data_IF_341785441985
#
_entry.id   IF_341785441985
#
_cell.length_a   1.000
_cell.length_b   1.000
_cell.length_c   1.000
_cell.angle_alpha   90.00
_cell.angle_beta   90.00
_cell.angle_gamma   90.00
#
_symmetry.space_group_name_H-M   'P 1'
#
loop_
_entity.id
_entity.type
_entity.pdbx_description
1 polymer ?
#
# COMPACT_ATOMS: atom_id res chain seq x y z
N UNK A 1 1.63 -14.03 -5.98
CA UNK A 1 2.36 -15.47 -6.82
C UNK A 1 3.47 -15.82 -5.76
N UNK A 2 4.34 -14.95 -5.89
CA UNK A 2 5.35 -15.55 -5.05
C UNK A 2 5.49 -16.32 -3.39
N UNK A 3 4.56 -15.62 -3.28
CA UNK A 3 3.67 -15.91 -1.69
C UNK A 3 3.10 -17.50 -1.83
N UNK A 4 2.54 -17.34 -2.85
CA UNK A 4 1.40 -18.81 -3.10
C UNK A 4 2.58 -19.59 -3.04
N UNK A 5 4.06 -19.26 -4.05
CA UNK A 5 4.97 -20.54 -4.11
C UNK A 5 5.69 -20.81 -2.98
N UNK A 6 6.09 -19.86 -2.32
CA UNK A 6 7.07 -19.81 -0.90
C UNK A 6 6.33 -20.85 0.16
N UNK A 7 4.73 -20.71 -0.18
CA UNK A 7 3.48 -21.41 0.97
C UNK A 7 3.42 -22.70 0.39
N UNK A 8 3.74 -23.07 -0.86
CA UNK A 8 3.12 -24.51 -1.39
C UNK A 8 3.55 -25.29 -0.67
N UNK A 9 4.81 -25.78 -0.28
CA UNK A 9 5.05 -26.95 0.81
C UNK A 9 3.86 -27.30 2.21
N UNK A 10 3.43 -25.99 2.18
CA UNK A 10 2.21 -26.33 3.12
C UNK A 10 1.54 -27.14 3.43
N UNK A 11 1.55 -28.46 4.52
CA UNK A 11 0.43 -29.80 4.26
C UNK A 11 -0.89 -29.60 4.40
N UNK A 12 -1.39 -28.73 5.24
CA UNK A 12 -3.21 -28.15 4.66
C UNK A 12 -3.89 -27.23 4.12
N UNK A 13 -4.58 -27.28 3.03
CA UNK A 13 -5.30 -26.12 2.58
C UNK A 13 -5.41 -24.95 3.09
N UNK A 14 -6.21 -24.95 4.57
CA UNK A 14 -6.40 -23.83 5.23
C UNK A 14 -4.97 -22.50 5.26
N UNK A 15 -3.86 -23.70 5.81
CA UNK A 15 -2.26 -22.83 5.16
C UNK A 15 -2.24 -22.08 4.00
N UNK A 16 -2.91 -22.25 3.31
CA UNK A 16 -2.80 -21.29 2.00
C UNK A 16 -3.35 -20.19 2.01
N UNK A 17 -4.66 -20.30 2.77
CA UNK A 17 -5.41 -18.77 3.25
C UNK A 17 -4.76 -17.84 3.94
N UNK A 18 -3.77 -16.70 3.67
CA UNK A 18 -2.93 -15.99 3.78
C UNK A 18 -4.05 -14.61 4.40
N UNK A 19 -3.66 -14.15 5.69
CA UNK A 19 -4.39 -12.61 6.06
C UNK A 19 -4.38 -11.68 4.39
N UNK A 20 -5.18 -10.91 4.09
CA UNK A 20 -5.38 -10.25 3.13
C UNK A 20 -4.11 -9.07 3.07
N UNK A 21 -4.24 -8.82 4.48
CA UNK A 21 -3.12 -7.36 5.09
C UNK A 21 -1.82 -7.95 4.34
N UNK A 22 -1.58 -8.93 4.59
CA UNK A 22 -0.06 -9.52 4.65
C UNK A 22 0.11 -10.24 3.20
N UNK A 23 -1.06 -10.62 2.48
CA UNK A 23 -1.16 -10.46 1.21
C UNK A 23 -0.36 -9.33 -0.01
N UNK A 24 -1.09 -8.11 1.06
CA UNK A 24 -0.50 -6.81 0.12
C UNK A 24 0.93 -6.68 0.62
N UNK A 25 1.39 -6.51 2.06
CA UNK A 25 2.58 -6.46 2.41
C UNK A 25 3.75 -7.60 1.25
N UNK A 26 3.01 -8.06 0.84
CA UNK A 26 4.18 -9.67 -0.07
C UNK A 26 3.86 -8.94 -1.57
N UNK A 27 2.95 -8.07 -1.87
CA UNK A 27 2.57 -7.19 -3.46
C UNK A 27 3.99 -6.25 -3.46
N UNK A 28 3.35 -5.11 -2.33
CA UNK A 28 3.86 -4.10 -2.51
C UNK A 28 5.39 -4.19 -2.03
N UNK A 29 6.01 -4.93 -1.08
CA UNK A 29 7.02 -5.04 -1.10
C UNK A 29 7.77 -5.50 -2.06
N UNK A 30 7.40 -6.23 -2.79
CA UNK A 30 8.09 -6.77 -4.05
C UNK A 30 8.40 -5.49 -5.35
N UNK A 31 7.13 -4.88 -4.93
CA UNK A 31 7.56 -3.55 -5.55
C UNK A 31 8.54 -2.95 -5.41
N UNK A 32 9.11 -2.67 -4.48
CA UNK A 32 10.10 -1.79 -3.77
C UNK A 32 11.63 -2.72 -3.96
N UNK A 33 11.29 -3.86 -3.63
CA UNK A 33 12.38 -5.01 -3.42
C UNK A 33 12.78 -5.10 -4.85
N UNK A 34 11.87 -4.83 -5.77
CA UNK A 34 12.34 -5.03 -7.17
C UNK A 34 12.87 -3.53 -8.21
N UNK A 35 12.73 -2.69 -7.36
CA UNK A 35 12.68 -1.03 -7.78
C UNK A 35 14.55 -0.74 -8.41
N UNK A 36 15.41 -1.18 -7.77
CA UNK A 36 16.55 -1.32 -7.53
C UNK A 36 17.13 -2.02 -9.09
N UNK A 37 16.26 -2.98 -9.53
CA UNK A 37 16.77 -3.37 -10.66
C UNK A 37 15.92 -3.61 -12.21
N UNK A 38 15.57 -2.42 -12.08
CA UNK A 38 14.91 -1.68 -13.16
C UNK A 38 15.36 -1.41 -14.73
N UNK A 39 16.83 -1.35 -14.41
CA UNK A 39 17.93 -0.66 -15.19
C UNK A 39 18.08 -2.66 -16.21
N UNK A 40 18.63 -1.74 -17.45
CA UNK A 40 18.50 -3.17 -18.67
C UNK A 40 19.90 -3.90 -18.32
N UNK A 41 20.80 -3.04 -17.78
CA UNK A 41 21.71 -4.22 -16.82
C UNK A 41 21.52 -5.09 -16.04
N UNK A 42 21.14 -4.43 -15.35
CA UNK A 42 20.23 -5.53 -14.05
C UNK A 42 19.01 -6.53 -15.14
N UNK A 43 18.68 -6.71 -16.04
CA UNK A 43 17.44 -7.47 -16.76
C UNK A 43 16.33 -6.51 -16.44
N UNK A 44 16.05 -5.55 -16.33
CA UNK A 44 14.91 -4.79 -16.69
C UNK A 44 14.68 -3.89 -17.83
N UNK A 45 13.82 -2.98 -18.16
CA UNK A 45 13.34 -2.12 -19.16
C UNK A 45 13.65 -0.58 -19.28
N UNK A 46 14.45 -0.45 -18.93
CA UNK A 46 14.75 1.03 -18.49
C UNK A 46 16.21 1.40 -18.60
N UNK A 47 16.33 2.77 -18.74
CA UNK A 47 17.63 3.11 -18.68
C UNK A 47 18.05 3.62 -17.26
N UNK A 48 19.08 4.06 -17.06
CA UNK A 48 19.47 4.79 -15.47
C UNK A 48 18.53 5.74 -14.99
N UNK A 49 18.19 6.53 -16.08
CA UNK A 49 17.21 7.97 -15.46
C UNK A 49 15.90 8.05 -15.75
N UNK A 50 15.39 6.59 -16.71
CA UNK A 50 14.13 6.73 -16.73
C UNK A 50 13.47 5.81 -15.63
N UNK A 51 14.68 4.77 -14.98
CA UNK A 51 14.21 4.18 -13.41
C UNK A 51 14.57 5.19 -12.71
N UNK A 52 15.20 6.18 -12.63
CA UNK A 52 15.15 7.16 -11.46
C UNK A 52 13.91 7.84 -11.48
N UNK A 53 13.22 8.13 -12.22
CA UNK A 53 12.04 8.55 -12.66
C UNK A 53 10.91 7.75 -12.27
N UNK A 54 10.95 6.51 -12.58
CA UNK A 54 9.93 5.45 -12.51
C UNK A 54 10.00 5.20 -10.74
N UNK A 55 11.39 4.99 -10.15
CA UNK A 55 10.91 4.91 -8.43
C UNK A 55 10.57 6.41 -8.27
N UNK A 56 11.02 7.56 -8.01
CA UNK A 56 10.35 8.93 -7.56
C UNK A 56 9.16 8.86 -7.65
N UNK A 57 8.01 8.32 -9.07
CA UNK A 57 6.98 8.18 -9.32
C UNK A 57 6.48 7.41 -8.36
N UNK A 58 6.39 6.67 -8.50
CA UNK A 58 6.28 5.27 -7.52
C UNK A 58 6.03 5.60 -6.19
N UNK A 59 7.56 6.24 -5.25
CA UNK A 59 7.30 6.70 -4.19
C UNK A 59 6.19 7.73 -3.42
N UNK A 60 6.26 8.68 -4.61
CA UNK A 60 5.24 10.12 -4.30
C UNK A 60 4.07 9.43 -4.16
N UNK A 61 3.76 8.63 -5.59
CA UNK A 61 2.56 7.97 -5.75
C UNK A 61 1.77 7.32 -4.37
N UNK A 62 3.35 6.37 -3.80
CA UNK A 62 3.06 5.74 -2.09
C UNK A 62 2.46 6.90 -1.51
N UNK A 63 3.07 7.52 -1.32
CA UNK A 63 3.02 8.94 -0.12
C UNK A 63 1.89 9.81 -0.36
N UNK A 64 1.23 9.60 -1.74
CA UNK A 64 -0.04 10.38 -1.77
C UNK A 64 -1.36 9.24 -1.63
N UNK A 65 -0.65 7.93 -1.76
CA UNK A 65 -1.71 7.39 -1.63
C UNK A 65 -2.42 7.02 -0.39
N UNK A 66 -2.05 7.08 1.12
CA UNK A 66 -2.18 7.22 2.50
C UNK A 66 -3.20 7.77 2.80
N UNK A 67 -3.65 9.42 1.98
CA UNK A 67 -4.57 10.30 2.69
C UNK A 67 -5.82 9.61 1.67
N UNK A 68 -5.27 8.89 -0.06
CA UNK A 68 -6.55 8.87 -0.44
C UNK A 68 -7.05 7.81 0.08
N UNK A 69 -6.36 6.51 0.55
CA UNK A 69 -6.56 5.28 1.30
C UNK A 69 -7.60 5.48 2.57
N UNK A 70 -7.58 6.54 3.01
CA UNK A 70 -8.08 7.31 4.46
C UNK A 70 -9.34 7.90 4.04
N UNK A 71 -9.77 8.55 2.83
CA UNK A 71 -10.37 8.98 2.10
C UNK A 71 -11.72 7.61 1.88
N UNK A 72 -11.51 6.10 1.23
CA UNK A 72 -11.86 5.42 0.90
C UNK A 72 -12.56 4.86 2.07
N UNK A 73 -11.45 4.70 3.11
CA UNK A 73 -12.12 3.84 4.33
C UNK A 73 -12.63 4.66 4.77
N UNK A 74 -12.73 6.16 5.40
CA UNK A 74 -13.84 6.83 6.34
C UNK A 74 -14.73 6.65 5.40
N UNK A 75 -15.11 6.83 3.76
CA UNK A 75 -16.34 6.68 3.23
C UNK A 75 -17.48 5.48 3.85
N UNK A 76 -16.37 4.65 3.64
CA UNK A 76 -16.59 3.16 4.02
C UNK A 76 -17.41 2.96 5.27
N UNK A 77 -16.88 3.37 6.39
CA UNK A 77 -17.00 3.47 7.64
C UNK A 77 -18.46 4.70 8.31
N UNK A 78 -18.57 5.77 7.12
CA UNK A 78 -20.10 6.62 7.26
C UNK A 78 -20.96 5.49 6.51
N UNK A 79 -20.77 5.04 5.43
CA UNK A 79 -22.15 4.38 4.70
C UNK A 79 -22.46 3.59 5.33
N UNK A 80 -21.76 2.76 6.45
CA UNK A 80 -22.34 1.54 7.05
C UNK A 80 -22.89 1.93 8.56
N UNK A 81 -22.74 3.03 8.77
CA UNK A 81 -23.07 3.56 9.83
C UNK A 81 -24.25 4.64 10.20
N UNK A 82 -24.38 4.99 9.05
CA UNK A 82 -25.51 6.13 8.26
C UNK A 82 -26.43 5.73 8.11
N UNK A 83 -26.61 4.60 8.08
CA UNK A 83 -28.18 3.76 8.27
C UNK A 83 -29.19 4.66 6.92
N UNK A 84 -30.37 4.59 6.26
CA UNK A 84 -30.74 5.08 5.69
C UNK A 84 -30.57 6.20 4.93
N UNK A 85 -29.48 7.45 5.22
CA UNK A 85 -28.64 8.34 4.61
C UNK A 85 -28.07 8.16 3.51
N UNK A 86 -27.34 6.56 3.80
CA UNK A 86 -26.51 5.95 2.69
C UNK A 86 -27.35 5.53 1.51
N UNK A 87 -28.62 5.84 1.59
CA UNK A 87 -29.20 5.05 0.36
C UNK A 87 -29.33 6.03 -0.34
N UNK A 88 -29.61 7.61 -0.36
CA UNK A 88 -29.54 8.26 -0.96
C UNK A 88 -28.27 8.92 -1.85
N UNK A 89 -27.97 8.14 -3.03
CA UNK A 89 -26.25 8.83 -3.97
C UNK A 89 -26.04 10.08 -3.60
N UNK A 90 -27.22 10.85 -3.47
CA UNK A 90 -26.71 12.38 -3.50
C UNK A 90 -25.97 12.49 -1.86
N UNK A 91 -26.52 11.64 -0.98
CA UNK A 91 -25.48 12.05 0.35
C UNK A 91 -23.91 11.15 0.26
N UNK A 92 -24.11 10.03 -0.31
CA UNK A 92 -22.84 9.52 -0.87
C UNK A 92 -21.83 10.50 -1.55
N UNK A 93 -22.10 11.07 -2.78
CA UNK A 93 -21.50 12.25 -3.40
C UNK A 93 -21.07 13.13 -2.36
N UNK A 94 -21.84 13.87 -1.67
CA UNK A 94 -21.67 14.60 -0.78
C UNK A 94 -20.45 14.39 0.48
N UNK A 95 -21.12 13.12 1.08
CA UNK A 95 -19.80 12.85 2.53
C UNK A 95 -18.21 12.10 1.45
N UNK A 96 -18.38 11.55 0.11
CA UNK A 96 -16.84 11.54 -0.38
C UNK A 96 -16.32 12.72 -0.96
N UNK A 97 -16.85 13.66 -1.18
CA UNK A 97 -16.49 15.53 -1.82
C UNK A 97 -15.94 16.21 -0.16
N UNK A 98 -16.93 15.97 0.34
CA UNK A 98 -16.69 16.48 2.06
C UNK A 98 -14.76 15.54 2.58
N UNK A 99 -14.86 14.24 2.65
CA UNK A 99 -13.47 13.51 2.45
C UNK A 99 -12.28 13.64 1.70
N UNK A 100 -12.66 14.01 0.39
CA UNK A 100 -12.25 14.14 -0.43
C UNK A 100 -11.00 15.59 -0.23
N UNK A 101 -11.77 16.66 0.27
CA UNK A 101 -11.11 17.73 0.25
C UNK A 101 -10.35 18.14 1.81
N UNK A 102 -11.10 16.84 2.48
CA UNK A 102 -10.06 16.85 3.86
C UNK A 102 -8.61 16.32 3.97
N UNK A 103 -8.59 15.43 2.98
CA UNK A 103 -7.43 14.68 2.86
C UNK A 103 -6.54 15.13 1.29
N UNK A 104 -7.15 15.75 0.29
CA UNK A 104 -6.67 16.17 -0.65
C UNK A 104 -6.41 17.32 -0.67
N UNK A 105 -5.49 18.23 -0.21
CA UNK A 105 -4.84 19.59 0.34
C UNK A 105 -4.34 20.03 -1.17
N UNK A 106 -4.28 20.77 -1.64
CA UNK A 106 -3.29 21.50 -2.26
C UNK A 106 -3.26 21.59 -3.42
N UNK A 107 -4.60 20.57 -4.03
CA UNK A 107 -4.29 20.21 -5.48
C UNK A 107 -6.10 21.32 -5.77
N UNK A 108 -5.88 22.06 -6.89
CA UNK A 108 -7.25 22.64 -7.87
C UNK A 108 -8.11 21.48 -8.57
N UNK A 109 -8.98 21.52 -8.17
CA UNK A 109 -10.27 20.56 -9.13
C UNK A 109 -11.43 21.25 -9.39
N UNK A 110 -11.24 22.82 -9.71
CA UNK A 110 -11.86 24.10 -9.84
C UNK A 110 -12.05 23.34 -11.52
N UNK A 111 -13.87 23.50 -11.93
CA UNK A 111 -14.46 22.42 -12.84
C UNK A 111 -14.24 21.13 -13.20
N UNK A 112 -14.05 20.11 -11.67
CA UNK A 112 -13.97 18.62 -11.94
C UNK A 112 -14.81 18.37 -10.79
N UNK A 113 -16.01 19.22 -10.11
CA UNK A 113 -16.63 18.74 -9.13
C UNK A 113 -17.00 17.72 -9.06
N UNK A 114 -17.95 17.21 -10.59
CA UNK A 114 -18.29 16.47 -10.50
C UNK A 114 -18.10 14.72 -10.43
N UNK A 115 -16.73 14.99 -11.11
CA UNK A 115 -15.59 14.16 -10.88
C UNK A 115 -14.78 13.84 -9.55
N UNK A 116 -14.99 14.64 -8.96
CA UNK A 116 -14.60 14.44 -7.23
C UNK A 116 -15.17 13.93 -6.74
N UNK A 117 -17.07 14.41 -6.57
CA UNK A 117 -18.31 14.02 -6.14
C UNK A 117 -18.77 12.04 -6.43
N UNK A 118 -18.10 12.26 -7.57
CA UNK A 118 -18.86 10.62 -8.17
C UNK A 118 -17.31 9.57 -7.76
N UNK A 119 -16.41 9.82 -7.12
CA UNK A 119 -15.12 9.37 -6.82
C UNK A 119 -15.46 7.98 -6.17
N UNK A 120 -16.19 7.72 -5.30
CA UNK A 120 -16.17 5.98 -4.46
C UNK A 120 -17.09 5.74 -6.14
N UNK A 121 -17.87 5.59 -6.88
CA UNK A 121 -18.30 4.95 -8.29
C UNK A 121 -17.25 4.07 -8.75
N UNK A 122 -16.23 4.63 -9.30
CA UNK A 122 -15.30 3.95 -9.73
C UNK A 122 -14.00 3.70 -8.79
N UNK A 123 -14.42 2.85 -7.90
CA UNK A 123 -13.94 1.96 -6.94
C UNK A 123 -14.20 0.61 -6.45
N UNK A 124 -13.94 0.05 -7.01
CA UNK A 124 -14.91 -1.88 -7.14
C UNK A 124 -14.56 -1.80 -6.14
N UNK A 125 -13.56 -2.28 -4.93
CA UNK A 125 -13.48 -2.44 -3.97
C UNK A 125 -14.91 -2.71 -2.85
N UNK A 126 -14.68 -1.21 -3.04
CA UNK A 126 -16.15 -0.59 -2.08
C UNK A 126 -17.49 -1.36 -2.10
N UNK A 127 -17.39 -2.00 -3.82
CA UNK A 127 -18.24 -2.72 -4.00
C UNK A 127 -18.43 -4.44 -3.78
N UNK A 128 -17.46 -4.69 -3.81
CA UNK A 128 -16.88 -6.50 -4.01
C UNK A 128 -16.19 -6.88 -2.42
N UNK A 129 -15.65 -6.20 -1.73
CA UNK A 129 -14.35 -6.00 -0.93
C UNK A 129 -15.28 -5.34 0.65
N UNK A 130 -15.87 -5.03 0.84
CA UNK A 130 -16.60 -4.04 1.66
C UNK A 130 -14.87 -4.26 3.05
N UNK A 131 -14.68 -3.13 3.33
CA UNK A 131 -13.70 -2.46 4.51
C UNK A 131 -12.25 -2.90 3.64
N UNK A 132 -11.94 -3.71 2.98
CA UNK A 132 -10.34 -3.95 2.66
C UNK A 132 -9.24 -2.94 2.20
N UNK A 133 -9.68 -2.16 1.99
CA UNK A 133 -8.94 -0.37 1.40
C UNK A 133 -7.66 0.03 2.49
N UNK A 134 -8.39 -0.17 3.70
CA UNK A 134 -7.37 0.12 4.53
C UNK A 134 -6.20 -0.99 4.77
N UNK A 135 -6.47 -2.38 4.79
CA UNK A 135 -5.04 -3.22 4.10
C UNK A 135 -4.49 -2.49 3.33
N UNK A 136 -4.43 -1.56 2.35
CA UNK A 136 -3.19 -1.36 0.86
C UNK A 136 -2.66 -0.20 2.36
N UNK A 137 -3.29 0.47 3.22
CA UNK A 137 -2.72 1.54 4.01
C UNK A 137 -1.43 0.97 4.76
N UNK A 138 -2.01 0.01 5.76
CA UNK A 138 -1.47 -1.13 6.53
C UNK A 138 -0.43 -2.18 5.63
N UNK A 139 -0.38 -2.38 4.75
CA UNK A 139 0.51 -3.17 3.98
C UNK A 139 1.50 -2.09 3.44
N UNK A 140 1.33 -0.68 3.08
CA UNK A 140 2.40 -0.24 2.39
C UNK A 140 3.35 0.50 3.00
N UNK A 141 2.80 0.67 4.42
CA UNK A 141 3.47 0.86 5.73
C UNK A 141 4.54 0.01 6.41
N UNK A 142 4.08 -1.46 5.99
CA UNK A 142 4.91 -2.84 6.35
C UNK A 142 5.68 -2.89 5.15
N UNK A 143 5.05 -2.40 3.89
CA UNK A 143 6.19 -3.30 2.70
C UNK A 143 7.24 -2.25 2.46
N UNK A 144 7.28 -0.33 3.23
CA UNK A 144 8.25 0.66 3.46
C UNK A 144 10.06 0.11 4.68
N UNK A 145 9.10 -0.59 6.09
CA UNK A 145 9.53 -1.29 6.58
C UNK A 145 11.01 -2.35 5.85
N UNK A 146 10.24 -3.20 5.11
CA UNK A 146 10.39 -4.19 4.53
C UNK A 146 11.65 -3.87 3.46
N UNK A 147 11.60 -3.07 2.84
CA UNK A 147 12.21 -2.03 1.58
C UNK A 147 13.26 -1.30 2.57
N UNK A 148 13.06 -0.58 3.79
CA UNK A 148 13.98 0.09 4.69
C UNK A 148 15.51 -0.88 5.04
N UNK A 149 14.72 -1.97 5.35
CA UNK A 149 15.62 -3.04 5.70
C UNK A 149 16.83 -3.91 4.81
N UNK A 150 16.42 -3.75 3.18
CA UNK A 150 17.01 -3.96 1.89
C UNK A 150 17.63 -3.45 1.66
N UNK A 151 17.72 -1.50 2.34
CA UNK A 151 18.79 -0.74 1.97
C UNK A 151 20.12 -1.19 2.85
N UNK A 152 19.60 -1.93 3.72
CA UNK A 152 20.82 -1.69 5.02
C UNK A 152 21.78 -3.20 4.79
N UNK A 153 20.49 -4.11 4.68
CA UNK A 153 21.09 -5.75 4.12
C UNK A 153 20.02 -6.46 3.26
N UNK A 154 20.63 -6.49 1.58
CA UNK A 154 19.39 -6.86 0.67
C UNK A 154 19.24 -8.20 0.59
N UNK A 155 20.26 -8.68 1.01
CA UNK A 155 20.48 -10.48 0.99
C UNK A 155 19.40 -10.66 2.65
N UNK A 156 19.66 -10.05 3.69
CA UNK A 156 18.69 -10.66 5.05
C UNK A 156 17.70 -10.30 4.67
N UNK A 157 17.09 -8.88 4.56
CA UNK A 157 16.17 -8.81 4.28
C UNK A 157 15.20 -9.29 3.34
N UNK A 158 15.58 -10.06 1.97
CA UNK A 158 14.98 -10.53 1.06
C UNK A 158 14.77 -12.33 1.67
N UNK A 159 15.75 -12.62 2.70
CA UNK A 159 15.47 -14.05 3.31
C UNK A 159 14.37 -13.68 4.32
N UNK A 160 14.26 -12.39 5.17
CA UNK A 160 13.24 -12.57 5.81
C UNK A 160 11.99 -12.63 5.73
N UNK A 161 11.84 -11.18 4.31
CA UNK A 161 10.84 -11.71 3.31
C UNK A 161 10.52 -12.90 2.82
N UNK A 162 11.37 -13.57 2.27
CA UNK A 162 10.91 -15.09 1.46
C UNK A 162 10.63 -15.66 3.04
N UNK A 163 11.12 -16.12 3.86
CA UNK A 163 10.45 -16.53 5.53
C UNK A 163 9.00 -16.23 5.65
N UNK A 164 8.60 -15.38 5.94
CA UNK A 164 7.58 -14.57 6.30
C UNK A 164 6.67 -15.14 5.06
N UNK A 165 6.50 -15.20 3.98
CA UNK A 165 5.77 -15.42 2.75
C UNK A 165 5.65 -17.42 2.86
N UNK A 166 6.39 -18.42 3.24
CA UNK A 166 6.52 -19.49 3.52
C UNK A 166 5.83 -20.22 4.56
N UNK A 167 5.20 -18.85 5.71
CA UNK A 167 4.60 -19.10 6.62
C UNK A 167 3.00 -19.18 5.85
N UNK A 168 2.59 -18.89 4.90
CA UNK A 168 1.45 -18.67 4.77
C UNK A 168 0.39 -18.51 6.08
N UNK A 169 -0.93 -19.39 5.90
CA UNK A 169 -2.18 -18.72 7.00
C UNK A 169 -1.32 -19.46 8.09
N UNK A 170 -0.09 -19.84 8.96
CA UNK A 170 0.26 -20.70 9.76
C UNK A 170 0.43 -19.56 11.10
N UNK A 171 0.58 -18.22 10.75
CA UNK A 171 1.36 -17.08 11.84
C UNK A 171 0.11 -16.34 11.99
N UNK A 172 -0.08 -15.71 13.16
CA UNK A 172 -0.58 -14.50 12.96
C UNK A 172 -0.70 -12.86 12.41
N UNK A 173 -0.85 -12.22 12.03
CA UNK A 173 -0.91 -10.87 11.41
C UNK A 173 0.37 -10.53 11.72
N UNK A 174 1.09 -10.24 13.22
CA UNK A 174 2.24 -9.41 13.97
C UNK A 174 2.72 -10.08 13.55
N UNK A 175 2.63 -11.92 13.97
CA UNK A 175 3.59 -12.45 13.57
C UNK A 175 4.72 -12.63 12.38
N UNK A 176 3.68 -12.32 11.35
CA UNK A 176 4.10 -12.50 9.91
C UNK A 176 4.88 -10.97 9.61
N UNK A 177 4.46 -10.24 9.92
CA UNK A 177 5.01 -8.74 9.95
C UNK A 177 6.53 -9.23 10.45
N UNK A 178 6.46 -9.37 11.76
CA UNK A 178 8.33 -9.69 12.69
C UNK A 178 8.84 -10.63 11.87
N UNK A 179 8.26 -11.68 10.77
CA UNK A 179 9.39 -12.71 10.40
C UNK A 179 9.81 -11.62 9.08
N UNK A 180 8.88 -10.71 8.12
CA UNK A 180 9.45 -9.65 7.25
C UNK A 180 10.51 -8.99 7.60
N UNK A 181 10.44 -8.89 9.20
CA UNK A 181 11.55 -7.70 9.52
C UNK A 181 10.84 -6.13 9.45
N UNK A 182 9.78 -6.22 9.73
CA UNK A 182 8.47 -5.67 9.71
C UNK A 182 7.68 -5.71 11.19
N UNK A 183 7.00 -4.45 11.47
CA UNK A 183 6.05 -4.26 13.04
C UNK A 183 5.00 -3.98 12.14
N UNK A 184 3.72 -4.39 12.42
CA UNK A 184 2.38 -3.88 12.10
C UNK A 184 2.01 -2.71 13.17
N UNK A 185 2.29 -1.67 12.82
CA UNK A 185 2.42 -0.61 13.79
C UNK A 185 0.83 0.43 13.39
N UNK A 186 0.17 1.19 13.96
CA UNK A 186 -0.29 2.11 14.57
C UNK A 186 -0.29 3.63 15.24
N UNK A 187 1.14 3.56 14.74
CA UNK A 187 1.33 5.16 15.46
C UNK A 187 1.92 5.96 14.30
N UNK A 188 2.15 7.06 14.54
CA UNK A 188 2.40 8.21 14.30
C UNK A 188 3.97 8.03 13.58
N UNK A 189 4.69 7.67 14.71
CA UNK A 189 6.18 7.58 14.40
C UNK A 189 6.99 6.62 13.21
N UNK A 190 5.99 5.81 13.39
CA UNK A 190 6.77 4.33 12.23
C UNK A 190 5.86 5.21 10.94
N UNK A 191 5.18 5.83 11.26
CA UNK A 191 4.02 6.76 9.93
C UNK A 191 5.32 7.45 9.57
N UNK A 192 5.74 8.81 9.90
CA UNK A 192 6.85 10.06 10.15
C UNK A 192 8.37 9.11 9.39
N UNK A 193 8.82 7.90 9.14
CA UNK A 193 9.93 7.30 9.77
C UNK A 193 10.30 6.51 8.20
N UNK A 194 8.22 6.02 7.66
CA UNK A 194 8.15 5.46 6.49
C UNK A 194 8.58 6.59 5.44
N UNK A 195 7.96 8.02 5.67
CA UNK A 195 7.87 9.12 5.41
C UNK A 195 9.20 9.83 4.68
N UNK A 196 10.12 9.65 5.61
CA UNK A 196 11.25 10.65 5.41
C UNK A 196 12.57 9.44 4.74
N UNK A 197 12.09 8.10 5.10
CA UNK A 197 12.95 7.28 4.06
C UNK A 197 12.48 7.66 2.35
N UNK A 198 11.29 7.68 2.27
CA UNK A 198 10.82 7.85 1.04
C UNK A 198 10.95 8.79 0.23
N UNK A 199 10.87 10.25 1.18
CA UNK A 199 11.42 11.52 1.05
C UNK A 199 12.31 11.95 0.57
N UNK A 200 13.66 11.24 1.41
CA UNK A 200 15.33 11.34 1.08
C UNK A 200 15.75 10.49 -0.23
N UNK A 201 15.06 9.38 -0.16
CA UNK A 201 15.46 8.71 -1.33
C UNK A 201 14.71 9.13 -2.49
N UNK A 202 13.70 10.06 -2.77
CA UNK A 202 13.21 10.69 -3.92
C UNK A 202 14.42 11.69 -4.12
N UNK A 203 15.23 12.37 -3.29
CA UNK A 203 15.69 13.35 -2.92
C UNK A 203 17.31 12.83 -3.30
N UNK A 204 17.41 11.80 -3.39
CA UNK A 204 18.76 11.32 -3.71
C UNK A 204 18.96 10.76 -5.40
N UNK A 205 17.53 10.30 -5.85
CA UNK A 205 16.86 10.06 -6.85
C UNK A 205 16.94 11.14 -8.45
N UNK A 206 16.22 12.49 -7.72
CA UNK A 206 16.26 13.31 -8.20
C UNK A 206 16.65 14.38 -7.91
N UNK A 207 18.28 15.33 -7.45
CA UNK A 207 18.68 16.06 -6.52
C UNK A 207 18.31 17.67 -8.00
N UNK A 208 17.35 18.27 -7.21
CA UNK A 208 17.09 19.12 -7.70
C UNK A 208 18.23 20.22 -7.61
#
# INVERSE_FOLDING_TARGET
>A
AFHVFESADLPYLHQEDVPMEFAEVASMSMELLAAPYLTRDKGGFYSEDEAARARVEHLEGSIVFWPYMAIVDAFQHWVYTSGDAALDPANCDAKWTELWHTYKKGVDYSGLEDWVATGWQRKLHIYQIPFYYIEYGLAQLGAVQVWGNSLKDQAGALANYRKALSLGGTAKLPDLFAAAGAKLAFDATTMQQAIDLMESTIAELDPV
#
